data_IF_271329361274
#
_entry.id   IF_271329361274
#
_cell.length_a   1.000
_cell.length_b   1.000
_cell.length_c   1.000
_cell.angle_alpha   90.00
_cell.angle_beta   90.00
_cell.angle_gamma   90.00
#
_symmetry.space_group_name_H-M   'P 1'
#
loop_
_entity.id
_entity.type
_entity.pdbx_description
1 polymer ?
#
# COMPACT_ATOMS: atom_id res chain seq x y z
N UNK A 1 20.30 -15.24 30.65
CA UNK A 1 21.12 -16.27 29.10
C UNK A 1 19.54 -16.02 28.09
N UNK A 2 19.08 -14.83 27.64
CA UNK A 2 17.79 -14.38 27.33
C UNK A 2 17.96 -14.80 25.79
N UNK A 3 16.88 -15.99 25.30
CA UNK A 3 17.21 -16.54 24.09
C UNK A 3 16.24 -15.50 23.07
N UNK A 4 16.98 -16.73 22.08
CA UNK A 4 17.29 -15.99 20.88
C UNK A 4 15.60 -16.27 19.57
N UNK A 5 14.79 -15.20 20.14
CA UNK A 5 13.81 -15.43 19.22
C UNK A 5 13.73 -15.64 18.05
N UNK A 6 14.00 -16.69 17.35
CA UNK A 6 14.00 -16.94 16.02
C UNK A 6 12.36 -16.76 15.05
N UNK A 7 12.44 -15.77 14.35
CA UNK A 7 11.46 -15.56 14.05
C UNK A 7 11.24 -16.21 12.74
N UNK A 8 9.93 -17.76 12.58
CA UNK A 8 9.84 -18.26 11.70
C UNK A 8 9.37 -17.48 10.58
N UNK A 9 10.47 -18.24 9.02
CA UNK A 9 9.61 -18.23 7.57
C UNK A 9 8.52 -17.55 6.86
N UNK A 10 7.84 -18.03 7.75
CA UNK A 10 6.26 -17.93 7.58
C UNK A 10 5.28 -16.99 7.84
N UNK A 11 6.01 -15.87 9.06
CA UNK A 11 5.49 -14.66 8.99
C UNK A 11 5.78 -13.83 8.22
N UNK A 12 6.80 -13.77 6.89
CA UNK A 12 6.63 -13.04 6.08
C UNK A 12 5.80 -12.29 5.02
N UNK A 13 5.10 -13.46 4.43
CA UNK A 13 4.62 -13.12 3.52
C UNK A 13 3.20 -12.54 4.24
N UNK A 14 2.54 -13.20 5.16
CA UNK A 14 1.08 -12.35 5.96
C UNK A 14 1.49 -11.06 6.45
N UNK A 15 2.87 -10.87 7.04
CA UNK A 15 3.15 -8.95 6.56
C UNK A 15 3.30 -8.62 5.76
N UNK A 16 3.67 -8.95 4.92
CA UNK A 16 3.55 -7.96 3.32
C UNK A 16 2.09 -7.66 2.85
N UNK A 17 1.40 -8.90 2.90
CA UNK A 17 -0.29 -9.01 2.86
C UNK A 17 -1.44 -7.92 3.66
N UNK A 18 -1.04 -8.13 4.67
CA UNK A 18 -1.20 -6.98 6.24
C UNK A 18 -0.57 -5.24 5.59
N UNK A 19 0.84 -5.40 5.45
CA UNK A 19 1.31 -4.12 4.85
C UNK A 19 0.93 -3.42 4.12
N UNK A 20 0.72 -3.76 2.92
CA UNK A 20 0.01 -3.60 1.71
C UNK A 20 -1.63 -3.44 2.01
N UNK A 21 -2.29 -4.09 2.76
CA UNK A 21 -3.92 -3.68 2.97
C UNK A 21 -4.05 -2.42 3.73
N UNK A 22 -3.01 -2.54 4.93
CA UNK A 22 -2.56 -1.05 6.07
C UNK A 22 -2.34 -0.23 4.97
N UNK A 23 -1.41 0.09 4.16
CA UNK A 23 -1.08 1.07 3.16
C UNK A 23 -2.13 1.41 2.26
N UNK A 24 -3.34 0.28 1.78
CA UNK A 24 -4.30 0.70 0.75
C UNK A 24 -5.47 1.90 2.14
N UNK A 25 -5.54 1.17 3.11
CA UNK A 25 -6.37 1.95 4.17
C UNK A 25 -5.42 3.16 4.90
N UNK A 26 -4.31 4.08 4.22
CA UNK A 26 -3.59 4.56 4.76
C UNK A 26 -2.89 4.92 6.09
N UNK A 27 -2.73 3.13 6.83
CA UNK A 27 -2.38 3.29 7.95
C UNK A 27 -0.89 2.83 7.54
N UNK A 28 0.01 3.49 6.83
CA UNK A 28 1.19 3.65 6.68
C UNK A 28 2.13 3.75 7.88
N UNK A 29 2.67 2.84 8.48
CA UNK A 29 3.23 2.71 10.10
C UNK A 29 4.24 4.24 9.76
N UNK A 30 4.24 4.27 10.84
CA UNK A 30 5.35 5.46 11.71
C UNK A 30 6.44 5.12 10.48
N UNK A 31 7.44 3.85 10.63
CA UNK A 31 8.23 3.05 10.28
C UNK A 31 8.71 3.49 8.97
N UNK A 32 8.24 3.51 7.96
CA UNK A 32 8.01 3.31 6.77
C UNK A 32 7.95 5.43 6.26
N UNK A 33 7.15 6.07 6.96
CA UNK A 33 7.21 7.29 7.00
C UNK A 33 8.14 7.36 7.34
N UNK A 34 8.97 7.09 8.15
CA UNK A 34 10.24 7.97 8.75
C UNK A 34 11.55 7.87 7.22
N UNK A 35 11.26 6.90 6.97
CA UNK A 35 12.32 6.07 5.48
C UNK A 35 11.83 6.67 4.18
N UNK A 36 11.01 7.24 4.16
CA UNK A 36 10.52 7.86 3.31
C UNK A 36 10.49 9.61 2.97
N UNK A 37 10.23 9.43 4.27
CA UNK A 37 11.04 10.81 4.59
C UNK A 37 12.64 11.72 4.70
N UNK A 38 13.11 10.46 4.97
CA UNK A 38 14.89 10.53 4.86
C UNK A 38 15.36 10.56 3.38
N UNK A 39 14.20 10.27 2.26
CA UNK A 39 14.88 9.96 1.07
C UNK A 39 14.69 11.06 0.45
N UNK A 40 15.80 11.62 -0.61
CA UNK A 40 16.41 12.89 -0.41
C UNK A 40 15.98 13.73 -1.66
N UNK A 41 14.56 12.56 -2.72
CA UNK A 41 13.80 12.94 -3.43
C UNK A 41 12.24 12.63 -3.26
N UNK A 42 11.48 13.45 -3.80
CA UNK A 42 9.79 13.68 -3.77
C UNK A 42 9.42 12.80 -4.56
N UNK A 43 10.11 12.45 -6.06
CA UNK A 43 9.90 11.45 -7.12
C UNK A 43 9.18 10.75 -6.91
N UNK A 44 9.61 9.41 -6.24
CA UNK A 44 8.64 8.29 -5.28
C UNK A 44 7.09 8.64 -5.25
N UNK A 45 7.17 9.87 -4.38
CA UNK A 45 5.78 9.55 -3.82
C UNK A 45 4.59 10.49 -4.81
N UNK A 46 5.41 11.44 -5.79
CA UNK A 46 4.93 11.76 -6.64
C UNK A 46 3.87 10.96 -8.09
N UNK A 47 5.02 9.79 -8.55
CA UNK A 47 4.87 9.01 -8.90
C UNK A 47 3.22 7.61 -8.35
N UNK A 48 3.60 7.34 -7.29
CA UNK A 48 2.37 6.55 -6.59
C UNK A 48 1.31 7.01 -6.46
N UNK A 49 1.34 8.40 -6.38
CA UNK A 49 0.47 9.36 -6.22
C UNK A 49 -0.55 9.45 -7.72
N UNK A 50 0.41 9.49 -8.91
CA UNK A 50 -0.16 9.39 -9.86
C UNK A 50 -1.12 7.98 -10.70
N UNK A 51 -0.31 7.18 -9.83
CA UNK A 51 -0.76 5.96 -9.80
C UNK A 51 -2.47 5.60 -9.18
N UNK A 52 -1.86 5.81 -8.25
CA UNK A 52 -3.12 6.06 -7.40
C UNK A 52 -4.61 6.33 -7.45
N UNK A 53 -4.13 7.64 -8.10
CA UNK A 53 -5.15 8.37 -8.75
C UNK A 53 -6.07 7.75 -9.76
N UNK A 54 -4.81 7.40 -11.16
CA UNK A 54 -5.06 6.80 -11.91
C UNK A 54 -6.27 5.63 -11.84
N UNK A 55 -5.76 4.69 -11.14
CA UNK A 55 -6.31 3.28 -10.60
C UNK A 55 -7.99 3.92 -9.80
N UNK A 56 -7.82 4.67 -9.24
CA UNK A 56 -9.21 5.20 -8.57
C UNK A 56 -9.48 5.86 -9.67
N UNK A 57 -9.44 6.54 -10.64
CA UNK A 57 -10.47 7.01 -11.73
C UNK A 57 -10.97 5.41 -12.20
N UNK A 58 -10.26 5.06 -12.91
CA UNK A 58 -10.34 3.49 -13.63
C UNK A 58 -11.40 2.59 -12.79
N UNK A 59 -11.39 2.74 -11.92
CA UNK A 59 -12.12 1.98 -10.90
C UNK A 59 -13.85 3.03 -11.02
N UNK A 60 -13.94 4.08 -10.58
CA UNK A 60 -15.02 4.78 -11.04
C UNK A 60 -15.28 4.14 -12.12
N UNK A 61 -15.15 4.32 -13.60
CA UNK A 61 -15.30 4.34 -14.96
C UNK A 61 -15.87 3.01 -14.52
N UNK A 62 -15.53 1.71 -14.05
CA UNK A 62 -15.24 0.25 -14.15
C UNK A 62 -17.19 0.15 -13.56
N UNK A 63 -17.18 1.34 -12.27
CA UNK A 63 -18.54 1.16 -11.61
C UNK A 63 -20.05 1.79 -12.67
N UNK A 64 -19.05 2.85 -13.46
CA UNK A 64 -20.53 3.60 -13.58
C UNK A 64 -20.78 2.73 -15.05
N UNK A 65 -19.82 2.15 -15.48
CA UNK A 65 -19.86 1.56 -16.69
C UNK A 65 -20.68 0.36 -16.45
N UNK A 66 -20.53 -0.76 -15.50
CA UNK A 66 -21.24 -1.89 -14.89
C UNK A 66 -22.73 -1.77 -14.21
N UNK A 67 -22.66 -0.35 -13.98
CA UNK A 67 -23.94 0.35 -13.24
C UNK A 67 -25.37 0.64 -14.79
N UNK A 68 -24.16 1.28 -15.33
CA UNK A 68 -25.24 1.99 -16.34
C UNK A 68 -25.08 0.60 -17.74
N UNK A 69 -24.47 0.22 -17.84
CA UNK A 69 -24.31 -1.24 -18.55
C UNK A 69 -25.68 -2.40 -18.61
N UNK A 70 -25.91 -2.72 -17.21
CA UNK A 70 -27.12 -3.23 -16.75
C UNK A 70 -28.08 -2.52 -16.30
N UNK A 71 -28.43 -1.75 -16.98
CA UNK A 71 -29.77 -0.63 -17.73
C UNK A 71 -29.97 -0.31 -18.55
#
# INVERSE_FOLDING_TARGET
MDSEKKTSPKKRKTRIAISVIAALFGVQSERNRQQDFNQQSPRPFIIGGIIAIGLFVALLITITLLVTAKH
#
